data_IF_620348119241
#
_entry.id   IF_620348119241
#
_cell.length_a   1.000
_cell.length_b   1.000
_cell.length_c   1.000
_cell.angle_alpha   90.00
_cell.angle_beta   90.00
_cell.angle_gamma   90.00
#
_symmetry.space_group_name_H-M   'P 1'
#
loop_
_entity.id
_entity.type
_entity.pdbx_description
1 polymer ?
#
# COMPACT_ATOMS: atom_id res chain seq x y z
N UNK A 1 -10.49 25.75 -13.68
CA UNK A 1 -8.96 25.06 -12.88
C UNK A 1 -8.54 23.70 -13.77
N UNK A 2 -7.49 23.54 -14.18
CA UNK A 2 -6.45 22.01 -14.32
C UNK A 2 -6.80 21.32 -13.52
N UNK A 3 -6.50 19.86 -14.41
CA UNK A 3 -6.51 18.92 -13.36
C UNK A 3 -4.95 19.25 -12.21
N UNK A 4 -4.42 19.66 -12.96
CA UNK A 4 -2.43 19.89 -12.50
C UNK A 4 -2.90 21.05 -11.05
N UNK A 5 -3.80 22.12 -11.39
CA UNK A 5 -4.07 23.16 -10.46
C UNK A 5 -4.68 22.28 -9.01
N UNK A 6 -6.13 21.74 -9.32
CA UNK A 6 -6.83 20.32 -8.32
C UNK A 6 -5.53 19.99 -7.63
N UNK A 7 -4.37 18.95 -8.29
CA UNK A 7 -4.10 18.03 -7.58
C UNK A 7 -3.03 18.79 -6.85
N UNK A 8 -2.58 20.33 -7.30
CA UNK A 8 -1.40 20.79 -6.18
C UNK A 8 -2.55 22.04 -5.11
N UNK A 9 -4.04 21.76 -5.31
CA UNK A 9 -4.28 22.24 -4.16
C UNK A 9 -4.49 21.22 -2.93
N UNK A 10 -4.41 19.93 -3.46
CA UNK A 10 -4.88 19.12 -2.84
C UNK A 10 -3.72 18.84 -1.99
N UNK A 11 -2.57 18.71 -2.41
CA UNK A 11 -0.89 18.44 -1.83
C UNK A 11 -1.27 19.59 -0.59
N UNK A 12 -1.38 20.94 -0.99
CA UNK A 12 -1.44 21.71 -0.57
C UNK A 12 -1.86 21.87 1.33
N UNK A 13 -3.58 21.22 0.69
CA UNK A 13 -4.45 20.87 1.57
C UNK A 13 -3.68 20.03 2.86
N UNK A 14 -3.52 18.30 2.20
CA UNK A 14 -2.57 17.44 2.88
C UNK A 14 -1.31 17.63 3.11
N UNK A 15 -0.42 19.06 3.54
CA UNK A 15 0.28 19.26 4.07
C UNK A 15 -0.14 20.64 5.35
N UNK A 16 -0.93 20.95 5.04
CA UNK A 16 -1.89 21.39 6.13
C UNK A 16 -2.15 20.49 7.24
N UNK A 17 -2.77 19.75 6.48
CA UNK A 17 -3.46 18.53 7.68
C UNK A 17 -2.41 17.87 8.18
N UNK A 18 -1.27 17.67 7.55
CA UNK A 18 0.03 16.43 8.39
C UNK A 18 0.61 17.21 9.59
N UNK A 19 0.42 19.05 9.39
CA UNK A 19 1.09 20.17 10.05
C UNK A 19 0.15 19.75 11.36
N UNK A 20 -1.61 19.88 10.66
CA UNK A 20 -2.72 19.83 12.03
C UNK A 20 -2.41 18.28 13.06
N UNK A 21 -2.35 17.21 12.22
CA UNK A 21 -2.52 15.86 12.81
C UNK A 21 -1.01 16.36 14.23
N UNK A 22 0.23 16.53 13.54
CA UNK A 22 1.42 16.39 13.81
C UNK A 22 1.04 17.34 15.28
N UNK A 23 0.46 18.22 15.72
CA UNK A 23 0.24 19.49 16.71
C UNK A 23 -0.93 18.63 17.33
N UNK A 24 -1.89 17.72 17.14
CA UNK A 24 -2.62 17.32 17.36
C UNK A 24 -2.04 15.96 18.21
N UNK A 25 -0.98 15.35 17.87
CA UNK A 25 -0.20 14.06 18.48
C UNK A 25 0.67 15.18 19.39
N UNK A 26 0.82 16.23 19.84
CA UNK A 26 1.56 16.70 20.83
C UNK A 26 0.71 17.19 22.22
N UNK A 27 -0.38 17.37 21.70
CA UNK A 27 -1.39 17.72 22.33
C UNK A 27 -1.79 16.37 23.32
N UNK A 28 -2.49 15.61 22.73
CA UNK A 28 -2.61 14.30 22.94
C UNK A 28 -1.71 13.10 23.34
N UNK A 29 -0.92 13.45 23.31
CA UNK A 29 0.65 12.92 23.64
C UNK A 29 0.39 11.50 22.49
N UNK A 30 1.63 10.97 22.59
CA UNK A 30 2.33 10.13 21.33
C UNK A 30 1.43 8.51 21.25
N UNK A 31 0.74 8.16 22.28
CA UNK A 31 0.60 7.02 22.72
C UNK A 31 -0.54 6.57 22.82
N UNK A 32 -1.77 7.55 22.14
CA UNK A 32 -3.21 7.63 21.44
C UNK A 32 -2.51 6.24 20.31
N UNK A 33 -4.03 5.33 19.78
CA UNK A 33 -3.77 4.59 18.88
C UNK A 33 -4.74 5.41 17.78
N UNK A 34 -5.38 5.92 17.98
CA UNK A 34 -5.95 6.63 16.74
C UNK A 34 -5.26 7.83 16.35
N UNK A 35 -4.56 8.64 16.82
CA UNK A 35 -3.39 9.50 16.88
C UNK A 35 -2.58 8.74 15.77
N UNK A 36 -2.16 7.99 16.29
CA UNK A 36 -0.93 6.81 14.84
C UNK A 36 -1.48 6.82 14.09
N UNK A 37 -2.41 6.26 13.83
CA UNK A 37 -3.80 5.67 12.42
C UNK A 37 -3.93 7.16 12.07
N UNK A 38 -4.35 8.19 12.43
CA UNK A 38 -4.88 9.60 11.59
C UNK A 38 -3.44 9.82 11.33
N UNK A 39 -2.18 9.77 11.79
CA UNK A 39 -0.71 9.96 11.05
C UNK A 39 -0.59 9.04 9.98
N UNK A 40 -0.80 8.11 10.04
CA UNK A 40 -0.41 7.00 9.17
C UNK A 40 -1.38 6.94 8.04
N UNK A 41 -2.93 7.31 7.74
CA UNK A 41 -3.45 7.48 7.44
C UNK A 41 -3.11 8.93 6.56
N UNK A 42 -3.12 9.64 6.99
CA UNK A 42 -2.35 10.97 6.04
C UNK A 42 -1.43 10.85 5.15
N UNK A 43 -0.53 9.95 5.74
CA UNK A 43 0.90 9.74 5.03
C UNK A 43 0.58 8.64 3.75
N UNK A 44 0.22 7.90 3.95
CA UNK A 44 -0.92 6.98 2.77
C UNK A 44 -1.46 7.68 1.95
N UNK A 45 -2.46 8.68 2.83
CA UNK A 45 -3.05 9.55 0.97
C UNK A 45 -2.34 10.44 0.26
N UNK A 46 -1.58 11.08 1.27
CA UNK A 46 0.09 12.22 0.15
C UNK A 46 0.50 10.85 -0.58
N UNK A 47 1.01 9.56 -0.35
CA UNK A 47 1.93 8.48 -1.31
C UNK A 47 0.22 8.59 -2.68
N UNK A 48 -0.28 8.43 -2.21
CA UNK A 48 -1.93 8.04 -3.31
C UNK A 48 -1.85 9.50 -3.85
N UNK A 49 -2.08 10.25 -3.70
CA UNK A 49 -1.77 11.62 -4.50
C UNK A 49 -0.80 11.93 -4.80
N UNK A 50 0.01 11.70 -4.69
CA UNK A 50 1.50 11.64 -5.35
C UNK A 50 1.69 10.44 -6.83
N UNK A 51 1.16 9.70 -6.60
CA UNK A 51 0.75 8.17 -7.56
C UNK A 51 -0.25 8.75 -8.73
N UNK A 52 -1.31 9.39 -7.71
CA UNK A 52 -2.38 9.89 -8.90
C UNK A 52 -1.82 10.64 -10.02
N UNK A 53 -1.00 12.34 -9.11
CA UNK A 53 0.05 13.11 -9.92
C UNK A 53 0.50 12.43 -11.09
N UNK A 54 1.20 11.24 -11.28
CA UNK A 54 2.61 10.54 -11.51
C UNK A 54 1.80 9.76 -12.70
N UNK A 55 0.49 9.53 -12.71
CA UNK A 55 -0.37 8.84 -13.36
C UNK A 55 -1.26 9.78 -14.63
N UNK A 56 -1.45 11.11 -13.69
CA UNK A 56 -2.31 11.88 -14.62
C UNK A 56 -1.13 13.05 -15.58
N UNK A 57 0.17 13.14 -15.39
CA UNK A 57 1.34 12.96 -15.87
C UNK A 57 1.85 11.81 -17.17
N UNK A 58 1.52 10.74 -17.35
CA UNK A 58 1.81 10.39 -18.22
C UNK A 58 0.81 10.02 -19.34
N UNK A 59 1.61 10.62 -20.52
CA UNK A 59 1.00 10.59 -21.94
C UNK A 59 -0.14 9.11 -21.58
N UNK A 60 -0.97 9.52 -22.77
CA UNK A 60 -1.92 8.40 -23.19
C UNK A 60 -1.30 7.75 -23.94
N UNK A 61 -0.18 6.98 -23.72
CA UNK A 61 0.60 5.92 -24.28
C UNK A 61 -0.82 4.53 -24.55
N UNK A 62 -1.24 3.99 -25.21
CA UNK A 62 -1.95 2.38 -24.48
C UNK A 62 -0.79 1.76 -24.39
N UNK A 63 -0.70 1.79 -22.94
CA UNK A 63 0.61 0.78 -22.48
C UNK A 63 -0.61 -0.73 -22.62
N UNK A 64 -0.67 -1.25 -23.67
CA UNK A 64 -0.29 -2.60 -23.47
C UNK A 64 0.38 -3.21 -22.76
N UNK A 65 0.27 -3.73 -21.37
CA UNK A 65 1.51 -4.76 -20.98
C UNK A 65 1.87 -5.72 -21.65
N UNK A 66 3.34 -5.48 -22.26
CA UNK A 66 4.47 -6.68 -22.72
C UNK A 66 3.27 -7.61 -22.12
N UNK A 67 2.52 -8.60 -23.22
CA UNK A 67 1.64 -9.89 -23.09
C UNK A 67 3.01 -10.96 -22.89
N UNK A 68 3.22 -11.59 -21.37
CA UNK A 68 4.08 -12.65 -21.64
C UNK A 68 2.76 -13.53 -21.59
N UNK A 69 3.35 -14.21 -22.68
CA UNK A 69 2.54 -15.88 -23.22
C UNK A 69 3.07 -16.37 -22.15
N UNK A 70 2.07 -17.06 -21.32
CA UNK A 70 2.27 -18.22 -20.11
C UNK A 70 1.80 -19.19 -21.11
N UNK A 71 2.54 -20.06 -20.95
CA UNK A 71 2.39 -21.79 -21.25
C UNK A 71 1.03 -22.42 -20.99
N UNK A 72 0.36 -23.16 -21.60
CA UNK A 72 -0.92 -23.84 -20.90
C UNK A 72 -0.50 -25.05 -20.65
N UNK A 73 0.48 -25.60 -20.49
CA UNK A 73 1.38 -26.66 -20.51
C UNK A 73 1.68 -26.84 -18.77
N UNK A 74 0.74 -27.46 -18.25
CA UNK A 74 0.58 -28.36 -17.03
C UNK A 74 2.17 -28.24 -16.18
N UNK A 75 1.60 -27.74 -15.09
CA UNK A 75 3.34 -27.42 -14.24
C UNK A 75 3.20 -29.33 -14.15
N UNK A 76 4.73 -29.39 -13.55
CA UNK A 76 5.09 -30.87 -13.12
C UNK A 76 4.04 -31.19 -11.94
N UNK A 77 3.73 -31.97 -11.70
CA UNK A 77 2.64 -32.17 -10.81
C UNK A 77 4.39 -32.50 -9.34
N UNK A 78 4.82 -32.82 -9.08
CA UNK A 78 6.04 -33.05 -8.54
C UNK A 78 6.92 -32.05 -7.82
N UNK A 79 6.30 -30.83 -8.74
CA UNK A 79 6.40 -29.68 -7.52
C UNK A 79 5.61 -29.48 -6.67
N UNK A 80 4.98 -30.11 -6.73
CA UNK A 80 3.42 -29.70 -5.44
C UNK A 80 3.53 -30.72 -4.32
N UNK A 81 4.42 -31.66 -4.70
CA UNK A 81 4.87 -32.86 -3.21
C UNK A 81 4.98 -32.68 -2.27
N UNK A 82 4.01 -33.12 -0.99
CA UNK A 82 4.43 -32.42 0.02
C UNK A 82 3.69 -30.64 0.32
N UNK A 83 2.94 -30.37 -0.60
CA UNK A 83 2.40 -28.99 -0.50
C UNK A 83 0.74 -29.40 0.07
N UNK A 84 0.43 -30.14 0.83
CA UNK A 84 -0.14 -30.89 1.81
C UNK A 84 0.06 -31.14 2.91
N UNK A 85 1.48 -31.47 3.07
CA UNK A 85 2.20 -31.27 4.59
C UNK A 85 2.63 -30.05 5.22
N UNK A 86 1.53 -29.01 5.88
CA UNK A 86 1.26 -28.08 6.63
C UNK A 86 2.56 -27.83 8.00
N UNK A 87 3.12 -29.57 7.84
CA UNK A 87 4.14 -29.39 8.66
C UNK A 87 3.62 -29.27 10.25
N UNK A 88 1.91 -29.35 10.68
CA UNK A 88 1.48 -29.77 11.96
C UNK A 88 2.52 -30.69 13.03
N UNK A 89 3.31 -29.83 13.86
CA UNK A 89 4.67 -30.16 14.31
C UNK A 89 4.06 -31.26 15.19
N UNK A 90 4.75 -32.15 15.49
CA UNK A 90 4.73 -33.67 15.92
C UNK A 90 3.33 -33.23 17.29
N UNK A 91 2.55 -34.27 17.57
CA UNK A 91 2.06 -34.31 18.62
C UNK A 91 2.26 -34.38 20.21
N UNK A 92 3.07 -34.63 19.86
CA UNK A 92 4.07 -34.92 21.23
C UNK A 92 5.45 -33.87 21.73
N UNK A 93 5.45 -32.98 21.20
CA UNK A 93 6.08 -31.98 21.62
C UNK A 93 5.89 -30.96 22.58
N UNK A 94 5.81 -31.25 23.79
CA UNK A 94 4.80 -29.76 24.80
C UNK A 94 6.24 -28.67 24.80
N UNK A 95 5.85 -27.73 24.31
CA UNK A 95 6.79 -26.08 24.28
C UNK A 95 7.60 -26.39 25.70
N UNK A 96 8.93 -26.30 25.70
CA UNK A 96 9.20 -25.71 26.95
C UNK A 96 8.59 -24.58 27.48
#
# INVERSE_FOLDING_TARGET
>A
MSVHDDLSSIQRSLDDLSRSVARLEQQLGSGGLEVRRVRTDTDHLRDSVALLRAAAAAPDAPRRPDLVTIPDTPYDGSLWTDSDDEGLGARDRRAP
#
